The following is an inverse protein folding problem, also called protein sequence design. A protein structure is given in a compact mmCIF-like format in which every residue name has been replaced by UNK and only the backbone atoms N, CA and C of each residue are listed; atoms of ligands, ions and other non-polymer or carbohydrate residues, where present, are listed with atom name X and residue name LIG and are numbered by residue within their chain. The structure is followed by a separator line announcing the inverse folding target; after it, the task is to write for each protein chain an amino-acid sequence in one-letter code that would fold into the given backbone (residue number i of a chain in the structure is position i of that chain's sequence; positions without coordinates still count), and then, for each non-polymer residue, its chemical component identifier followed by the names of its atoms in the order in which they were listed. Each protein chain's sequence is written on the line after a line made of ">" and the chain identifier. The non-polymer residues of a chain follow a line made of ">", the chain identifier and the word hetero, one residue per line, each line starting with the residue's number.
data_IF_230969372498
#
_entry.id   IF_230969372498
#
_cell.length_a   1.000
_cell.length_b   1.000
_cell.length_c   1.000
_cell.angle_alpha   90.00
_cell.angle_beta   90.00
_cell.angle_gamma   90.00
#
_symmetry.space_group_name_H-M   'P 1'
#
loop_
_entity.id
_entity.type
_entity.pdbx_description
1 polymer ?
#
# COMPACT_ATOMS: atom_id res chain seq x y z
N UNK A 1 -9.02 13.14 2.87
CA UNK A 1 -10.04 12.82 3.78
C UNK A 1 -9.41 12.08 5.27
N UNK A 2 -9.59 11.76 6.15
CA UNK A 2 -8.72 11.64 7.42
C UNK A 2 -8.79 10.31 8.08
N UNK A 3 -8.11 9.14 8.13
CA UNK A 3 -8.43 8.03 8.61
C UNK A 3 -9.20 8.27 9.99
N UNK A 4 -10.09 7.73 10.17
CA UNK A 4 -11.30 7.74 11.70
C UNK A 4 -11.36 6.45 12.60
N UNK A 5 -11.06 5.27 11.55
CA UNK A 5 -11.17 4.14 12.23
C UNK A 5 -9.64 3.02 11.80
N UNK A 6 -8.88 2.39 12.81
CA UNK A 6 -7.58 1.62 12.70
C UNK A 6 -8.31 0.12 13.09
N UNK A 7 -8.21 -0.67 12.26
CA UNK A 7 -8.46 -2.18 12.01
C UNK A 7 -7.37 -2.91 12.28
N UNK A 8 -6.53 -3.95 13.23
CA UNK A 8 -5.65 -4.58 13.25
C UNK A 8 -6.03 -6.17 13.05
N UNK A 9 -5.88 -6.48 11.92
CA UNK A 9 -6.00 -8.51 11.44
C UNK A 9 -5.06 -9.42 12.94
N UNK A 10 -5.69 -9.73 13.39
CA UNK A 10 -4.92 -10.72 15.03
C UNK A 10 -3.73 -10.80 14.22
N UNK A 11 -3.63 -11.54 12.95
CA UNK A 11 -2.56 -12.41 12.39
C UNK A 11 -0.86 -11.40 12.89
N UNK A 12 -1.38 -9.82 12.69
CA UNK A 12 -0.03 -9.53 12.59
C UNK A 12 -0.27 -8.36 13.94
N UNK A 13 -0.94 -8.60 14.83
CA UNK A 13 -1.16 -7.95 15.89
C UNK A 13 0.40 -7.44 16.71
N UNK A 14 1.12 -8.56 16.32
CA UNK A 14 2.77 -8.55 17.09
C UNK A 14 3.97 -7.54 16.29
N UNK A 15 3.27 -7.84 15.56
CA UNK A 15 4.61 -7.10 14.59
C UNK A 15 5.26 -5.80 14.81
N UNK A 16 6.61 -5.48 14.34
CA UNK A 16 7.32 -4.66 15.06
C UNK A 16 6.39 -3.69 14.00
N UNK A 17 6.21 -2.99 13.40
CA UNK A 17 5.62 -2.42 12.19
C UNK A 17 4.67 -1.88 12.67
N UNK A 18 3.59 -2.68 13.04
CA UNK A 18 2.47 -2.07 13.73
C UNK A 18 2.23 -1.33 14.30
N UNK A 19 3.05 -1.83 15.87
CA UNK A 19 3.33 -1.04 17.38
C UNK A 19 3.95 0.77 16.82
N UNK A 20 4.90 0.56 15.60
CA UNK A 20 5.36 2.22 15.22
C UNK A 20 3.99 2.77 14.55
N UNK A 21 3.27 1.87 13.46
CA UNK A 21 2.24 2.59 12.97
C UNK A 21 1.16 2.67 13.77
N UNK A 22 0.48 2.45 14.89
CA UNK A 22 -0.25 2.73 15.47
C UNK A 22 0.12 4.17 16.24
N UNK A 23 1.90 4.12 17.12
CA UNK A 23 2.16 5.08 17.51
C UNK A 23 1.90 6.50 16.90
N UNK A 24 2.35 6.55 15.65
CA UNK A 24 2.23 7.50 14.80
C UNK A 24 1.03 8.18 14.32
N UNK A 25 0.01 7.13 13.97
CA UNK A 25 -1.08 6.83 13.79
C UNK A 25 -2.33 8.17 15.13
N UNK A 26 -1.94 7.72 16.30
CA UNK A 26 -3.00 8.46 17.73
C UNK A 26 -4.24 8.52 17.42
N UNK A 27 -4.52 7.05 16.71
CA UNK A 27 -6.23 7.10 17.53
C UNK A 27 -6.48 5.66 17.69
N UNK A 28 -7.72 5.20 18.14
CA UNK A 28 -7.83 4.06 18.71
C UNK A 28 -7.89 3.23 17.70
N UNK A 29 -7.52 1.87 18.00
CA UNK A 29 -7.62 0.73 17.14
C UNK A 29 -8.99 -0.63 17.62
N UNK A 30 -9.20 -1.48 16.91
CA UNK A 30 -9.84 -2.58 16.90
C UNK A 30 -8.95 -3.81 16.61
N UNK A 31 -8.44 -4.79 17.29
CA UNK A 31 -8.32 -6.26 16.79
C UNK A 31 -9.39 -6.76 16.59
N UNK A 32 -9.22 -7.00 14.87
CA UNK A 32 -10.06 -8.32 14.51
C UNK A 32 -9.23 -9.70 13.65
N UNK A 33 -10.60 -11.01 13.83
CA UNK A 33 -10.41 -11.88 13.56
C UNK A 33 -10.15 -12.29 12.18
N UNK A 34 -11.41 -11.85 11.74
CA UNK A 34 -11.91 -12.17 10.39
C UNK A 34 -12.55 -10.95 9.81
N UNK A 35 -11.82 -10.68 8.27
CA UNK A 35 -12.17 -9.39 7.77
C UNK A 35 -13.89 -9.48 7.40
N UNK A 36 -14.40 -10.65 6.98
CA UNK A 36 -15.24 -10.92 6.51
C UNK A 36 -16.31 -9.70 6.99
N UNK A 37 -17.14 -9.68 7.84
CA UNK A 37 -17.51 -8.85 8.71
C UNK A 37 -17.28 -7.55 8.34
N UNK A 38 -16.19 -7.17 8.74
CA UNK A 38 -15.90 -5.77 8.22
C UNK A 38 -16.25 -5.30 6.65
N UNK A 39 -15.72 -5.95 5.87
CA UNK A 39 -16.29 -6.17 4.31
C UNK A 39 -18.05 -5.82 3.96
N UNK A 40 -18.71 -7.06 4.57
CA UNK A 40 -19.94 -6.49 4.47
C UNK A 40 -20.57 -5.49 5.11
N UNK A 41 -20.10 -4.94 6.45
CA UNK A 41 -20.58 -4.02 7.10
C UNK A 41 -20.09 -1.93 5.98
N UNK A 42 -18.92 -2.39 6.04
CA UNK A 42 -18.36 -1.06 4.78
C UNK A 42 -18.98 -1.37 3.42
N UNK A 43 -19.40 -2.86 2.67
CA UNK A 43 -20.34 -2.32 1.31
C UNK A 43 -22.14 -2.28 1.77
N UNK A 44 -22.12 -2.64 3.14
CA UNK A 44 -23.94 -2.58 3.06
C UNK A 44 -24.27 -1.13 3.90
N UNK A 45 -23.07 -0.26 3.82
CA UNK A 45 -23.41 1.17 3.30
C UNK A 45 -24.38 2.24 2.76
N UNK A 46 -24.61 3.38 3.03
CA UNK A 46 -25.09 4.28 2.12
C UNK A 46 -24.39 4.85 1.06
N UNK A 47 -22.85 4.88 1.28
CA UNK A 47 -21.96 4.91 0.74
C UNK A 47 -20.97 4.53 0.77
N UNK A 48 -20.43 3.08 0.38
CA UNK A 48 -19.27 2.07 0.81
C UNK A 48 -17.55 3.03 0.43
N UNK A 49 -18.03 3.76 -0.33
CA UNK A 49 -16.85 4.74 -0.86
C UNK A 49 -15.77 5.26 0.22
N UNK A 50 -17.08 6.03 0.88
CA UNK A 50 -17.02 7.04 1.59
C UNK A 50 -16.53 6.28 3.04
N UNK A 51 -17.36 5.35 3.48
CA UNK A 51 -17.27 4.72 4.39
C UNK A 51 -15.62 4.01 4.45
N UNK A 52 -15.10 3.12 3.58
CA UNK A 52 -13.71 2.27 3.25
C UNK A 52 -12.60 3.49 3.23
N UNK A 53 -12.63 4.57 2.88
CA UNK A 53 -11.63 5.23 3.05
C UNK A 53 -11.52 5.63 4.18
N UNK A 54 -12.46 6.10 5.15
CA UNK A 54 -12.16 6.50 6.57
C UNK A 54 -11.26 5.36 7.12
N UNK A 55 -11.46 3.85 6.89
CA UNK A 55 -11.22 2.84 7.42
C UNK A 55 -9.61 2.07 7.13
N UNK A 56 -8.65 2.11 7.76
CA UNK A 56 -7.16 1.88 7.66
C UNK A 56 -7.26 0.04 8.81
N UNK A 57 -7.33 -1.03 7.14
CA UNK A 57 -6.96 -2.22 7.97
C UNK A 57 -5.35 -2.60 7.64
N UNK A 58 -4.83 -2.36 8.91
CA UNK A 58 -3.46 -3.32 8.72
C UNK A 58 -3.53 -5.02 9.05
N UNK A 59 -2.70 -5.57 7.91
CA UNK A 59 -2.83 -6.88 7.33
C UNK A 59 -1.44 -7.69 6.53
N UNK A 60 -1.66 -9.12 6.64
CA UNK A 60 -0.68 -9.33 6.10
C UNK A 60 -1.09 -9.44 4.48
N UNK A 61 -0.22 -9.03 3.35
CA UNK A 61 -0.43 -9.64 2.06
C UNK A 61 0.04 -11.27 2.16
N UNK A 62 -1.08 -11.99 1.51
CA UNK A 62 -0.96 -12.99 1.21
C UNK A 62 -0.75 -13.55 -0.31
N UNK A 63 -0.60 -12.59 -0.84
CA UNK A 63 -0.16 -13.29 -2.14
C UNK A 63 1.14 -12.96 -2.56
N UNK A 64 1.35 -12.53 -3.70
CA UNK A 64 2.84 -12.30 -4.71
C UNK A 64 2.82 -10.48 -3.93
N UNK A 65 4.30 -10.11 -3.73
CA UNK A 65 4.18 -8.58 -3.46
C UNK A 65 4.41 -7.75 -4.95
N UNK A 66 5.09 -8.83 -5.79
CA UNK A 66 5.47 -8.38 -7.38
C UNK A 66 4.76 -8.84 -8.37
N UNK A 67 3.44 -8.00 -9.21
CA UNK A 67 2.79 -8.42 -9.90
C UNK A 67 3.40 -7.59 -11.27
N UNK A 68 2.69 -8.39 -12.10
CA UNK A 68 2.91 -7.71 -13.67
C UNK A 68 1.72 -6.74 -13.82
N UNK A 69 2.36 -5.76 -14.42
CA UNK A 69 0.89 -4.61 -14.82
C UNK A 69 0.05 -5.36 -15.90
N UNK A 70 -1.16 -4.99 -15.71
CA UNK A 70 -2.07 -5.71 -16.88
C UNK A 70 -2.02 -4.93 -18.01
N UNK A 71 -1.35 -4.14 -17.89
CA UNK A 71 -0.96 -4.05 -19.47
C UNK A 71 -2.30 -3.17 -20.09
N UNK A 72 -2.57 -2.46 -21.19
CA UNK A 72 -3.55 -2.12 -22.11
C UNK A 72 -3.82 -3.07 -23.19
N UNK A 73 -4.68 -3.18 -23.55
CA UNK A 73 -4.99 -4.08 -24.88
C UNK A 73 -4.94 -2.96 -26.33
N UNK A 74 -3.84 -3.49 -27.19
CA UNK A 74 -3.61 -3.05 -28.29
C UNK A 74 -2.02 -2.05 -28.35
N UNK A 75 -1.38 -2.10 -27.01
CA UNK A 75 0.17 -1.17 -26.72
C UNK A 75 0.89 -2.11 -26.69
N UNK A 76 1.92 -2.43 -27.17
CA UNK A 76 3.43 -2.47 -26.75
C UNK A 76 3.49 -2.44 -25.50
N UNK A 77 3.34 -3.68 -24.39
CA UNK A 77 3.80 -3.52 -23.33
C UNK A 77 5.06 -2.97 -22.60
N UNK A 78 4.83 -2.46 -21.56
CA UNK A 78 6.72 -1.83 -20.94
C UNK A 78 7.30 -2.20 -19.70
N UNK A 79 6.42 -3.84 -19.87
CA UNK A 79 7.18 -4.25 -18.93
C UNK A 79 7.42 -3.56 -17.40
N UNK A 80 6.10 -2.74 -17.09
CA UNK A 80 6.19 -2.14 -15.32
C UNK A 80 5.59 -3.34 -14.74
N UNK A 81 6.26 -2.96 -13.62
CA UNK A 81 5.94 -4.23 -12.28
C UNK A 81 5.11 -3.37 -11.34
N UNK A 82 4.40 -4.19 -10.32
CA UNK A 82 3.61 -3.35 -9.56
C UNK A 82 4.48 -3.82 -8.34
N UNK A 83 4.82 -3.16 -7.17
CA UNK A 83 4.89 -3.84 -5.92
C UNK A 83 3.68 -3.04 -5.02
N UNK A 84 2.53 -3.88 -4.64
CA UNK A 84 1.46 -4.31 -4.02
C UNK A 84 2.01 -4.22 -2.30
N UNK A 85 2.33 -3.03 -2.13
CA UNK A 85 2.14 -2.62 -0.59
C UNK A 85 0.80 -2.11 0.39
N UNK A 86 -0.10 -1.67 -0.41
CA UNK A 86 -1.37 -1.75 -0.06
C UNK A 86 -2.49 -1.77 -1.05
N UNK A 87 -3.89 -1.10 -1.06
CA UNK A 87 -4.70 -1.57 -1.43
C UNK A 87 -5.92 0.14 -1.15
N UNK A 88 -6.32 0.30 -2.54
CA UNK A 88 -7.39 1.76 -2.37
C UNK A 88 -6.65 3.15 -1.66
N UNK A 89 -7.28 3.99 -1.29
CA UNK A 89 -6.63 5.38 -0.96
C UNK A 89 -7.64 6.10 -0.40
N UNK A 90 -7.20 6.98 0.65
CA UNK A 90 -7.84 8.36 1.17
C UNK A 90 -8.05 8.90 0.57
N UNK A 91 -8.07 9.44 -0.59
CA UNK A 91 -8.47 10.29 -1.36
C UNK A 91 -9.67 10.56 -2.45
N UNK A 92 -10.49 11.34 -2.98
CA UNK A 92 -11.51 11.57 -3.36
C UNK A 92 -11.51 11.98 -4.36
N UNK A 93 -10.70 11.70 -5.76
CA UNK A 93 -10.94 11.75 -6.89
C UNK A 93 -12.45 11.61 -7.50
N UNK A 94 -13.06 12.10 -8.03
CA UNK A 94 -14.49 11.72 -8.84
C UNK A 94 -13.58 10.73 -9.71
N UNK A 95 -12.66 10.57 -10.47
CA UNK A 95 -12.56 10.03 -11.51
C UNK A 95 -11.59 8.51 -11.04
N UNK A 96 -11.89 7.99 -9.84
CA UNK A 96 -10.74 7.34 -9.22
C UNK A 96 -11.18 5.69 -9.64
N UNK A 97 -10.51 5.35 -10.60
CA UNK A 97 -10.66 3.86 -11.26
C UNK A 97 -10.73 2.85 -10.13
N UNK A 98 -9.37 2.90 -8.79
CA UNK A 98 -9.51 2.36 -7.88
C UNK A 98 -11.01 1.57 -7.07
N UNK A 99 -12.33 2.71 -7.33
CA UNK A 99 -13.36 2.83 -6.44
C UNK A 99 -14.35 1.62 -7.34
N UNK A 100 -14.36 1.19 -8.74
CA UNK A 100 -14.90 0.29 -9.79
C UNK A 100 -13.85 -0.87 -9.81
N UNK A 101 -12.35 -1.35 -8.96
CA UNK A 101 -11.83 -2.18 -8.81
C UNK A 101 -11.97 -2.93 -7.86
N UNK A 102 -11.79 -2.00 -6.59
CA UNK A 102 -11.83 -2.85 -5.17
C UNK A 102 -13.32 -3.07 -4.57
N UNK A 103 -13.96 -3.92 -4.06
CA UNK A 103 -14.80 -4.63 -3.34
C UNK A 103 -14.98 -5.40 -2.10
N UNK A 104 -14.64 -4.78 -1.07
CA UNK A 104 -15.17 -3.72 -0.36
C UNK A 104 -13.98 -2.52 -0.80
N UNK A 105 -14.12 -1.14 -0.93
CA UNK A 105 -13.18 -0.07 -1.33
C UNK A 105 -12.34 0.38 0.11
N UNK A 106 -11.62 -0.73 0.53
CA UNK A 106 -11.19 -0.21 2.15
C UNK A 106 -9.61 -0.17 1.57
N UNK A 107 -9.31 1.22 2.59
CA UNK A 107 -7.73 1.17 2.68
C UNK A 107 -6.72 -0.18 3.46
N UNK A 108 -6.30 -1.42 2.81
CA UNK A 108 -5.13 -1.75 3.36
C UNK A 108 -4.17 -1.51 3.29
N UNK A 109 -3.51 -1.89 4.61
CA UNK A 109 -1.53 -1.46 4.14
C UNK A 109 -0.96 -2.97 4.66
N UNK A 110 -0.24 -3.55 3.80
CA UNK A 110 0.01 -4.65 4.06
C UNK A 110 1.54 -4.48 4.73
N UNK A 111 1.56 -5.50 6.50
CA UNK A 111 2.86 -5.06 7.16
C UNK A 111 3.99 -5.85 7.24
N UNK A 112 3.51 -7.11 6.64
CA UNK A 112 4.37 -8.13 6.07
C UNK A 112 6.17 -7.84 5.05
N UNK A 113 6.77 -6.63 6.36
CA UNK A 113 7.30 -5.98 4.88
C UNK A 113 8.57 -6.87 4.66
N UNK A 114 9.10 -7.91 6.05
CA UNK A 114 10.17 -8.93 5.47
C UNK A 114 9.89 -9.56 4.53
N UNK A 115 8.88 -9.93 4.19
CA UNK A 115 8.43 -10.60 3.25
C UNK A 115 8.48 -10.05 1.62
N UNK A 116 8.04 -8.42 1.77
CA UNK A 116 8.23 -7.79 0.65
C UNK A 116 9.46 -7.98 0.31
N UNK A 117 10.72 -7.52 1.59
CA UNK A 117 12.09 -7.17 0.79
C UNK A 117 12.18 -8.83 0.74
N UNK A 118 12.12 -9.36 1.26
CA UNK A 118 12.46 -10.79 0.61
C UNK A 118 12.51 -11.25 -0.95
N UNK A 119 11.16 -11.24 -1.07
CA UNK A 119 10.82 -11.17 -2.27
C UNK A 119 11.39 -10.01 -3.60
N UNK A 120 11.28 -8.73 -3.08
CA UNK A 120 12.43 -7.67 -3.23
C UNK A 120 13.71 -8.15 -3.86
N UNK A 121 14.44 -8.48 -2.57
CA UNK A 121 15.70 -8.77 -3.15
C UNK A 121 16.39 -10.12 -3.64
N UNK A 122 15.08 -10.76 -3.83
CA UNK A 122 15.36 -11.75 -4.79
C UNK A 122 15.59 -11.45 -6.55
N UNK A 123 14.27 -10.38 -6.72
CA UNK A 123 13.94 -9.65 -7.84
C UNK A 123 15.08 -8.62 -8.18
N UNK A 124 15.67 -8.19 -7.47
CA UNK A 124 16.98 -6.92 -7.83
C UNK A 124 17.94 -8.13 -7.58
N UNK A 125 17.76 -9.03 -7.39
CA UNK A 125 19.29 -10.00 -7.66
C UNK A 125 19.73 -10.69 -8.83
N UNK A 126 18.35 -10.43 -9.71
CA UNK A 126 18.87 -10.89 -11.26
C UNK A 126 19.35 -10.03 -12.12
N UNK A 127 19.67 -8.87 -11.61
CA UNK A 127 19.85 -7.97 -12.16
C UNK A 127 19.35 -7.51 -13.83
N UNK A 128 18.20 -7.49 -13.87
CA UNK A 128 17.33 -7.05 -14.54
C UNK A 128 16.48 -5.64 -14.90
N UNK A 129 16.95 -4.79 -16.05
CA UNK A 129 16.51 -3.84 -16.15
C UNK A 129 14.98 -4.08 -16.09
N UNK A 130 14.09 -3.13 -15.03
CA UNK A 130 12.62 -2.91 -15.04
C UNK A 130 12.38 -2.30 -14.14
N UNK A 131 11.08 -1.20 -13.97
CA UNK A 131 10.38 -0.63 -13.70
C UNK A 131 9.59 -0.81 -12.66
N UNK A 132 9.09 -0.84 -11.25
CA UNK A 132 8.73 -0.98 -10.42
C UNK A 132 8.01 0.11 -9.80
N UNK A 133 7.05 -0.24 -9.30
CA UNK A 133 6.57 0.86 -8.46
C UNK A 133 5.23 0.59 -7.80
N UNK A 134 4.71 1.97 -6.55
CA UNK A 134 3.45 1.37 -5.30
C UNK A 134 2.01 2.07 -5.58
N UNK A 135 2.09 2.95 -7.04
CA UNK A 135 1.09 3.65 -7.11
C UNK A 135 -0.02 3.01 -7.88
N UNK A 136 -0.09 2.05 -8.04
CA UNK A 136 -0.87 0.96 -9.22
C UNK A 136 -2.39 0.57 -8.05
N UNK A 137 -2.21 -0.01 -6.96
CA UNK A 137 -3.29 -0.28 -6.58
C UNK A 137 -3.59 0.64 -4.96
N UNK A 138 -2.82 2.28 -4.92
CA UNK A 138 -2.73 3.11 -3.86
C UNK A 138 -2.45 3.98 -4.43
N UNK A 139 -2.30 5.23 -3.79
CA UNK A 139 -0.94 5.85 -3.82
C UNK A 139 -0.27 5.55 -2.68
N UNK A 140 1.20 5.99 -3.71
CA UNK A 140 2.41 5.91 -2.95
C UNK A 140 2.70 6.60 -1.76
N UNK A 141 2.60 7.87 -1.77
CA UNK A 141 2.80 8.53 -0.21
C UNK A 141 2.11 8.59 0.52
N UNK A 142 0.64 7.97 0.61
CA UNK A 142 -0.30 8.29 1.59
C UNK A 142 0.10 7.47 2.84
N UNK A 143 0.87 6.92 2.56
CA UNK A 143 1.46 5.70 3.76
C UNK A 143 2.83 6.86 4.41
N UNK A 144 3.39 7.48 4.11
CA UNK A 144 4.38 8.05 5.05
C UNK A 144 4.04 8.31 6.18
N UNK A 145 2.90 9.08 6.68
CA UNK A 145 2.58 9.69 7.95
C UNK A 145 2.75 8.79 9.01
N UNK A 146 2.61 7.32 8.42
CA UNK A 146 2.74 6.41 9.52
C UNK A 146 3.61 5.12 9.30
N UNK A 147 4.45 4.96 8.04
CA UNK A 147 5.20 4.02 7.83
C UNK A 147 6.62 4.46 7.08
N UNK A 148 7.53 4.03 7.18
CA UNK A 148 8.70 4.43 6.80
C UNK A 148 9.14 3.55 5.84
N UNK A 149 8.24 2.59 4.77
CA UNK A 149 8.25 1.60 3.99
C UNK A 149 9.63 2.60 2.46
N UNK A 150 8.15 3.75 2.34
CA UNK A 150 8.85 4.25 1.08
C UNK A 150 10.60 4.94 0.93
N UNK A 151 10.82 5.09 2.23
CA UNK A 151 12.67 6.05 2.35
C UNK A 151 13.09 4.33 2.13
N UNK A 152 12.90 3.69 3.31
CA UNK A 152 13.23 2.20 3.23
C UNK A 152 13.51 1.55 1.59
N UNK A 153 12.28 1.29 0.93
CA UNK A 153 12.23 1.37 -0.33
C UNK A 153 13.75 1.91 -1.59
N UNK A 154 13.71 3.90 -1.27
CA UNK A 154 14.12 4.48 -1.93
C UNK A 154 15.68 3.84 -1.65
N UNK A 155 16.67 3.55 -0.26
CA UNK A 155 17.15 3.35 0.47
C UNK A 155 17.65 1.95 -0.19
N UNK A 156 17.39 1.26 -0.53
CA UNK A 156 17.48 -0.20 -0.87
C UNK A 156 17.73 -0.14 -2.33
N UNK A 157 16.61 0.66 -3.25
CA UNK A 157 16.65 1.36 -4.78
C UNK A 157 18.09 1.85 -5.09
N UNK A 158 18.54 2.56 -4.25
CA UNK A 158 19.71 3.03 -4.36
C UNK A 158 21.12 2.00 -4.13
N UNK A 159 20.79 1.09 -3.85
CA UNK A 159 22.07 0.01 -3.51
C UNK A 159 22.42 -0.86 -4.87
N UNK A 160 21.74 -0.21 -6.60
CA UNK A 160 21.97 -1.06 -7.12
C UNK A 160 21.56 0.02 -8.54
N UNK A 161 21.70 -0.64 -10.14
CA UNK A 161 21.50 0.08 -10.89
C UNK A 161 21.05 0.28 -12.26
N UNK A 162 20.36 -1.21 -12.21
CA UNK A 162 19.26 -1.88 -13.26
C UNK A 162 17.84 -1.76 -13.00
N UNK A 163 17.20 -1.83 -12.00
CA UNK A 163 16.26 -1.40 -12.13
C UNK A 163 15.52 0.37 -11.18
N UNK A 164 14.51 0.74 -11.56
CA UNK A 164 13.99 2.20 -11.37
C UNK A 164 12.43 1.79 -10.55
N UNK A 165 12.49 2.04 -9.08
CA UNK A 165 11.17 2.60 -8.21
C UNK A 165 11.09 4.00 -9.13
N UNK A 166 9.61 3.50 -8.91
CA UNK A 166 8.68 4.82 -9.18
C UNK A 166 7.31 4.43 -8.32
N UNK A 167 7.80 5.71 -7.42
CA UNK A 167 6.82 6.36 -6.73
C UNK A 167 6.04 7.17 -7.21
N UNK A 168 4.55 7.29 -7.10
CA UNK A 168 3.55 8.01 -7.91
C UNK A 168 2.25 8.81 -6.46
N UNK A 169 2.15 9.64 -6.94
CA UNK A 169 1.50 10.49 -5.95
C UNK A 169 0.18 11.83 -6.22
N UNK A 170 -0.58 12.17 -5.68
CA UNK A 170 -1.30 13.55 -5.75
C UNK A 170 -1.25 14.17 -3.66
N UNK A 171 -0.59 13.74 -3.11
CA UNK A 171 -0.37 14.50 -2.16
C UNK A 171 0.90 15.16 -2.03
N UNK A 172 1.00 16.07 -1.25
CA UNK A 172 2.56 17.45 -0.98
C UNK A 172 3.57 16.39 0.11
N UNK A 173 2.99 14.79 0.37
CA UNK A 173 3.78 14.41 1.39
C UNK A 173 5.26 13.71 1.22
N UNK A 174 5.95 14.92 1.08
CA UNK A 174 7.11 14.84 0.39
C UNK A 174 8.49 14.62 1.55
N UNK A 175 8.02 15.42 3.10
CA UNK A 175 8.88 15.61 3.97
C UNK A 175 10.01 14.53 4.43
N UNK A 176 9.28 12.79 4.15
CA UNK A 176 10.35 11.68 4.69
C UNK A 176 11.26 11.87 3.53
N UNK A 177 11.69 12.12 2.53
CA UNK A 177 12.80 11.80 1.45
C UNK A 177 13.29 13.17 1.88
N UNK A 178 13.47 14.63 2.42
CA UNK A 178 13.85 15.46 2.84
C UNK A 178 15.43 14.64 3.85
N UNK A 179 15.20 14.22 4.11
CA UNK A 179 16.49 13.50 4.88
C UNK A 179 17.11 12.29 4.11
N UNK A 180 16.84 12.28 2.81
CA UNK A 180 17.10 11.10 1.70
C UNK A 180 18.70 11.87 0.91
N UNK A 181 19.11 13.34 1.56
CA UNK A 181 20.32 14.01 0.80
C UNK A 181 21.75 13.52 1.55
#
# INVERSE_FOLDING_TARGET
>A
MTISKLLIHKDVVDFPVVKHIVSRLDIPFSVIDETQALFEKVSGTKDPIQSGKEVLLLTRNKGKFIKECPGTRSYTCCGYKILHIGTFCTMDCAYCILQSYFHPPICQFFVNHDDLFAELDHQLSLEERFRIGTGEFTDSLIWGKWSDLNTRLVERFATQSWSVLELKTKTVSIAPFESLV
#
